data_IF_811488292123
#
_entry.id   IF_811488292123
#
_cell.length_a   1.000
_cell.length_b   1.000
_cell.length_c   1.000
_cell.angle_alpha   90.00
_cell.angle_beta   90.00
_cell.angle_gamma   90.00
#
_symmetry.space_group_name_H-M   'P 1'
#
loop_
_entity.id
_entity.type
_entity.pdbx_description
1 polymer ?
#
# COMPACT_ATOMS: atom_id res chain seq x y z
N UNK A 1 23.09 -16.88 -24.34
CA UNK A 1 22.64 -15.61 -24.33
C UNK A 1 22.11 -14.79 -23.51
N UNK A 2 23.18 -14.65 -22.58
CA UNK A 2 22.59 -14.01 -21.37
C UNK A 2 21.46 -12.26 -21.65
N UNK A 3 20.24 -12.32 -21.52
CA UNK A 3 19.57 -11.23 -21.94
C UNK A 3 20.31 -10.07 -21.10
N UNK A 4 20.18 -8.74 -21.93
CA UNK A 4 20.89 -7.54 -21.28
C UNK A 4 20.26 -7.53 -20.30
N UNK A 5 18.48 -7.62 -19.79
CA UNK A 5 17.72 -7.22 -18.70
C UNK A 5 18.04 -8.12 -17.32
N UNK A 6 19.00 -8.86 -17.62
CA UNK A 6 18.70 -10.17 -16.11
C UNK A 6 20.12 -9.01 -14.86
N UNK A 7 20.36 -7.94 -15.54
CA UNK A 7 21.12 -7.09 -14.52
C UNK A 7 20.49 -6.10 -13.71
N UNK A 8 19.34 -5.64 -14.76
CA UNK A 8 18.47 -4.24 -14.23
C UNK A 8 17.44 -4.67 -13.30
N UNK A 9 17.91 -3.81 -12.55
CA UNK A 9 16.92 -3.53 -11.02
C UNK A 9 15.61 -3.52 -11.11
N UNK A 10 15.30 -2.89 -11.84
CA UNK A 10 13.85 -2.35 -12.51
C UNK A 10 13.14 -3.35 -12.80
N UNK A 11 13.88 -4.54 -13.55
CA UNK A 11 13.13 -5.20 -14.42
C UNK A 11 13.08 -6.89 -13.36
N UNK A 12 14.12 -6.67 -12.40
CA UNK A 12 13.77 -7.56 -11.08
C UNK A 12 12.70 -6.98 -10.17
N UNK A 13 12.41 -5.67 -10.12
CA UNK A 13 11.42 -5.49 -9.24
C UNK A 13 10.03 -5.00 -10.02
N UNK A 14 9.73 -5.38 -11.21
CA UNK A 14 8.76 -5.17 -12.15
C UNK A 14 6.88 -5.81 -11.27
N UNK A 15 7.24 -6.89 -10.60
CA UNK A 15 6.40 -7.39 -10.13
C UNK A 15 5.75 -6.67 -8.73
N UNK A 16 6.83 -6.49 -7.87
CA UNK A 16 6.43 -5.65 -6.77
C UNK A 16 5.96 -3.99 -7.17
N UNK A 17 6.22 -3.72 -8.60
CA UNK A 17 6.02 -2.39 -8.76
C UNK A 17 4.48 -2.78 -9.50
N UNK A 18 4.36 -4.04 -10.27
CA UNK A 18 3.16 -3.68 -10.69
C UNK A 18 1.95 -4.09 -9.63
N UNK A 19 2.44 -5.02 -8.63
CA UNK A 19 1.52 -5.03 -7.44
C UNK A 19 1.15 -4.03 -6.83
N UNK A 20 2.08 -2.74 -6.36
CA UNK A 20 1.92 -2.28 -5.50
C UNK A 20 1.01 -0.81 -6.64
N UNK A 21 1.26 -0.82 -7.82
CA UNK A 21 0.85 0.33 -8.41
C UNK A 21 -0.76 -0.19 -8.32
N UNK A 22 -1.28 -1.50 -9.41
CA UNK A 22 -2.70 -2.42 -9.26
C UNK A 22 -3.52 -1.89 -7.37
N UNK A 23 -2.67 -1.84 -6.31
CA UNK A 23 -3.13 -2.09 -5.36
C UNK A 23 -3.32 -0.55 -4.90
N UNK A 24 -2.18 0.28 -5.30
CA UNK A 24 -2.86 1.93 -4.93
C UNK A 24 -3.85 2.32 -5.72
N UNK A 25 -3.79 1.81 -7.09
CA UNK A 25 -4.85 2.15 -8.21
C UNK A 25 -6.49 2.07 -7.35
N UNK A 26 -6.52 0.49 -6.98
CA UNK A 26 -7.49 -0.03 -6.14
C UNK A 26 -8.31 0.87 -4.86
N UNK A 27 -7.21 1.53 -4.35
CA UNK A 27 -6.91 2.35 -3.68
C UNK A 27 -7.67 3.76 -3.36
N UNK A 28 -7.56 4.78 -4.68
CA UNK A 28 -8.19 5.74 -5.23
C UNK A 28 -9.99 5.32 -4.68
N UNK A 29 -10.26 4.34 -5.82
CA UNK A 29 -11.94 4.60 -5.26
C UNK A 29 -12.79 3.91 -4.12
N UNK A 30 -11.82 3.10 -3.19
CA UNK A 30 -11.52 2.91 -1.74
C UNK A 30 -11.78 3.88 -1.06
N UNK A 31 -10.53 4.75 -1.35
CA UNK A 31 -10.41 6.04 -0.09
C UNK A 31 -11.54 7.32 -0.58
N UNK A 32 -12.18 6.73 -1.92
CA UNK A 32 -13.47 7.83 -1.98
C UNK A 32 -14.82 7.79 -1.19
N UNK A 33 -14.82 6.46 -1.88
CA UNK A 33 -16.14 5.24 -0.66
C UNK A 33 -16.43 5.73 0.76
N UNK A 34 -14.64 5.80 0.99
CA UNK A 34 -14.37 5.63 2.36
C UNK A 34 -15.02 7.16 3.27
N UNK A 35 -14.34 8.15 2.09
CA UNK A 35 -14.44 9.20 2.32
C UNK A 35 -15.52 10.02 2.59
N UNK A 36 -16.52 9.32 1.69
CA UNK A 36 -18.12 9.72 1.79
C UNK A 36 -18.60 9.43 2.75
N UNK A 37 -18.59 8.24 2.82
CA UNK A 37 -19.12 7.65 4.23
C UNK A 37 -18.58 7.93 5.47
N UNK A 38 -17.39 8.81 5.63
CA UNK A 38 -17.06 8.92 6.91
C UNK A 38 -17.15 10.34 6.83
N UNK A 39 -17.16 10.84 5.82
CA UNK A 39 -18.12 12.45 5.68
C UNK A 39 -18.99 12.73 6.55
N UNK A 40 -19.72 12.08 5.60
CA UNK A 40 -21.31 12.04 6.13
C UNK A 40 -21.82 11.98 7.41
N UNK A 41 -20.60 11.34 8.49
CA UNK A 41 -21.10 10.51 9.93
C UNK A 41 -20.29 11.80 10.24
N UNK A 42 -19.64 12.65 9.96
CA UNK A 42 -19.18 13.59 10.80
C UNK A 42 -19.75 15.48 10.22
N UNK A 43 -19.76 15.36 9.24
CA UNK A 43 -21.10 16.51 8.97
C UNK A 43 -21.47 16.28 7.69
N UNK A 44 -22.98 16.40 6.88
CA UNK A 44 -23.36 16.40 5.52
C UNK A 44 -22.61 17.43 4.50
N UNK A 45 -21.57 18.05 4.63
CA UNK A 45 -20.58 19.16 3.67
C UNK A 45 -19.94 18.57 3.04
N UNK A 46 -19.92 18.98 1.92
CA UNK A 46 -18.59 17.94 0.80
C UNK A 46 -17.34 18.57 1.31
N UNK A 47 -17.06 19.87 1.84
CA UNK A 47 -15.70 19.62 2.59
C UNK A 47 -15.09 18.70 3.51
N UNK A 48 -16.05 18.16 4.29
CA UNK A 48 -15.32 16.85 5.04
C UNK A 48 -15.26 16.17 3.82
N UNK A 49 -16.39 15.47 3.37
CA UNK A 49 -15.88 14.55 2.32
C UNK A 49 -14.49 14.44 1.48
N UNK A 50 -14.53 15.53 1.10
CA UNK A 50 -13.17 15.99 0.34
C UNK A 50 -11.97 15.74 1.07
N UNK A 51 -11.65 16.43 2.13
CA UNK A 51 -10.43 16.69 3.21
C UNK A 51 -10.51 15.42 3.43
N UNK A 52 -11.21 14.36 3.81
CA UNK A 52 -11.59 12.71 4.56
C UNK A 52 -10.94 11.96 2.98
N UNK A 53 -11.17 12.15 1.84
CA UNK A 53 -10.69 11.45 0.55
C UNK A 53 -9.35 11.90 0.68
N UNK A 54 -8.49 13.19 0.72
CA UNK A 54 -7.33 13.41 0.44
C UNK A 54 -6.47 13.09 1.64
N UNK A 55 -6.53 12.74 3.06
CA UNK A 55 -6.06 12.47 4.01
C UNK A 55 -5.80 11.11 3.94
N UNK A 56 -6.88 10.33 3.45
CA UNK A 56 -6.91 8.99 2.82
C UNK A 56 -5.83 8.19 1.90
N UNK A 57 -5.95 9.55 0.94
CA UNK A 57 -5.15 9.22 -0.18
C UNK A 57 -3.41 9.84 0.43
N UNK A 58 -3.19 10.40 1.15
CA UNK A 58 -1.81 10.99 1.84
C UNK A 58 -1.93 9.63 2.34
N UNK A 59 -2.84 9.00 3.32
CA UNK A 59 -2.45 7.62 4.32
C UNK A 59 -1.91 6.47 3.41
N UNK A 60 -2.60 6.18 2.12
CA UNK A 60 -2.47 5.23 1.18
C UNK A 60 -1.16 5.60 0.69
N UNK A 61 -0.10 6.84 0.34
CA UNK A 61 0.85 6.99 -0.22
C UNK A 61 1.49 6.96 0.68
N UNK A 62 1.57 7.07 1.78
CA UNK A 62 2.85 6.99 2.69
C UNK A 62 2.86 5.70 3.09
N UNK A 63 1.70 4.65 3.24
CA UNK A 63 1.42 2.93 3.59
C UNK A 63 2.60 2.55 2.09
N UNK A 64 2.47 3.11 0.84
CA UNK A 64 3.04 2.28 -0.67
C UNK A 64 4.42 2.65 0.12
N UNK A 65 5.12 3.82 0.20
CA UNK A 65 6.26 4.06 0.43
C UNK A 65 6.76 2.99 1.65
N UNK A 66 6.08 3.07 2.32
CA UNK A 66 6.57 2.07 3.58
C UNK A 66 6.90 0.94 3.03
N UNK A 67 5.67 0.17 2.60
CA UNK A 67 6.07 -1.22 1.80
C UNK A 67 6.94 -1.36 0.80
N UNK A 68 7.37 -0.24 -0.24
CA UNK A 68 8.49 -0.86 -1.31
C UNK A 68 9.54 -0.24 -0.60
N UNK A 69 9.51 0.43 0.41
CA UNK A 69 11.39 0.23 1.22
C UNK A 69 11.28 -0.71 1.56
N UNK A 70 10.58 -1.78 2.43
CA UNK A 70 10.71 -2.97 3.15
C UNK A 70 10.71 -4.11 2.00
N UNK A 71 9.99 -3.93 0.75
CA UNK A 71 10.16 -4.96 -0.33
C UNK A 71 10.86 -4.94 -1.18
N UNK A 72 11.42 -3.47 -1.44
CA UNK A 72 12.12 -3.34 -2.90
C UNK A 72 13.60 -4.64 -3.05
N UNK A 73 13.62 -5.42 -2.02
CA UNK A 73 14.85 -6.31 -1.91
C UNK A 73 14.80 -7.77 -2.00
N UNK A 74 13.58 -8.09 -1.92
CA UNK A 74 13.17 -9.50 -1.61
C UNK A 74 12.09 -9.94 -2.14
N UNK A 75 11.23 -9.37 -3.17
CA UNK A 75 10.42 -9.91 -3.77
C UNK A 75 10.43 -10.36 -5.55
N UNK A 76 10.36 -11.05 -5.81
CA UNK A 76 10.92 -11.76 -7.52
C UNK A 76 9.73 -12.36 -7.46
N UNK A 77 8.54 -12.90 -6.63
CA UNK A 77 7.31 -14.04 -7.25
C UNK A 77 6.41 -12.97 -8.06
N UNK A 78 5.80 -13.90 -9.03
CA UNK A 78 4.99 -13.42 -10.04
C UNK A 78 3.73 -13.00 -9.68
N UNK A 79 3.03 -11.73 -9.93
CA UNK A 79 1.86 -10.77 -9.68
C UNK A 79 1.04 -11.81 -9.90
N UNK A 80 -0.42 -11.80 -8.73
CA UNK A 80 -1.58 -12.82 -8.50
C UNK A 80 -2.65 -12.00 -8.03
N UNK A 81 -3.98 -12.36 -8.34
CA UNK A 81 -4.97 -11.30 -7.67
C UNK A 81 -4.63 -11.36 -6.09
N UNK A 82 -4.44 -12.81 -5.71
CA UNK A 82 -4.57 -12.61 -3.93
C UNK A 82 -2.93 -12.16 -3.58
N UNK A 83 -2.15 -11.85 -4.23
CA UNK A 83 -0.88 -11.05 -3.69
C UNK A 83 -1.50 -9.50 -3.89
N UNK A 84 -2.12 -9.11 -4.79
CA UNK A 84 -2.44 -7.62 -4.89
C UNK A 84 -3.62 -7.49 -3.82
N UNK A 85 -4.55 -8.59 -3.29
CA UNK A 85 -4.94 -8.17 -2.36
C UNK A 85 -4.85 -8.20 -1.46
N UNK A 86 -3.56 -8.94 -0.77
CA UNK A 86 -2.36 -9.07 0.09
C UNK A 86 -2.20 -7.58 0.25
N UNK A 87 -1.22 -6.44 -1.21
CA UNK A 87 -0.39 -5.16 -0.89
C UNK A 87 -1.58 -4.97 -0.34
N UNK A 88 -2.77 -4.53 -1.33
CA UNK A 88 -4.33 -3.54 -0.76
C UNK A 88 -4.43 -3.24 0.75
N UNK A 89 -4.12 -4.61 1.48
CA UNK A 89 -4.85 -4.72 2.85
C UNK A 89 -3.18 -4.40 3.84
N UNK A 90 -2.53 -4.69 2.81
CA UNK A 90 -1.66 -4.05 3.65
C UNK A 90 -0.85 -2.32 3.67
N UNK A 91 -1.82 -2.13 2.63
CA UNK A 91 -1.42 -0.51 2.34
C UNK A 91 -2.31 0.33 3.07
N UNK A 92 -3.52 -0.58 4.12
CA UNK A 92 -4.26 -0.07 4.94
C UNK A 92 -3.78 -0.10 5.94
N UNK A 93 -3.24 -1.44 6.24
CA UNK A 93 -2.80 -1.90 7.56
C UNK A 93 -1.55 -1.39 8.10
N UNK A 94 -1.05 -0.67 6.89
CA UNK A 94 0.90 -0.40 7.11
C UNK A 94 1.07 -0.60 8.98
N UNK A 95 0.08 0.88 9.26
CA UNK A 95 0.80 1.43 11.00
C UNK A 95 0.83 -0.02 11.62
N UNK A 96 -0.09 -0.44 11.86
CA UNK A 96 -0.19 -2.03 12.69
C UNK A 96 1.02 -3.14 12.40
N UNK A 97 1.22 -3.20 11.16
CA UNK A 97 2.06 -3.89 10.76
C UNK A 97 3.36 -3.56 11.09
N UNK A 98 3.64 -1.97 11.59
CA UNK A 98 4.84 -1.54 12.01
C UNK A 98 4.97 -1.83 13.53
N UNK A 99 3.83 -1.72 14.14
CA UNK A 99 3.37 -1.87 15.54
C UNK A 99 3.93 -2.73 16.06
N UNK A 100 3.12 -4.13 15.16
CA UNK A 100 3.39 -5.34 15.76
C UNK A 100 4.93 -6.03 15.17
N UNK A 101 5.54 -5.45 14.44
CA UNK A 101 6.81 -5.90 14.17
C UNK A 101 8.17 -5.77 15.41
N UNK A 102 7.63 -4.36 16.21
CA UNK A 102 8.14 -3.92 17.25
C UNK A 102 7.53 -4.78 18.49
N UNK A 103 6.79 -5.33 18.48
CA UNK A 103 6.42 -6.06 19.68
C UNK A 103 7.21 -7.43 19.78
N UNK A 104 7.54 -7.89 18.87
CA UNK A 104 8.43 -8.96 18.50
C UNK A 104 9.89 -9.12 19.15
N UNK A 105 10.27 -7.59 18.71
CA UNK A 105 11.62 -7.51 19.54
C UNK A 105 11.94 -7.12 20.78
N UNK A 106 10.75 -7.11 21.23
CA UNK A 106 10.86 -6.22 22.73
C UNK A 106 10.56 -7.64 23.40
N UNK A 107 9.71 -8.75 23.57
CA UNK A 107 8.96 -9.80 24.10
C UNK A 107 9.88 -10.97 23.76
N UNK A 108 11.35 -10.62 23.80
CA UNK A 108 12.53 -12.12 23.68
C UNK A 108 13.45 -11.68 24.41
N UNK A 109 13.47 -10.33 25.44
CA UNK A 109 14.97 -10.49 26.63
C UNK A 109 14.63 -11.12 27.92
#
# INVERSE_FOLDING_TARGET
MNSPYENDPLYRLRHALLGLLLALLLSVPAAALAGRWLGDLVADDYAWRAGIYAALLAYVVAGAVVLFMKVARHETRPVSAARVALWFASLWLWPALLVLRRGDVNGTA
#
